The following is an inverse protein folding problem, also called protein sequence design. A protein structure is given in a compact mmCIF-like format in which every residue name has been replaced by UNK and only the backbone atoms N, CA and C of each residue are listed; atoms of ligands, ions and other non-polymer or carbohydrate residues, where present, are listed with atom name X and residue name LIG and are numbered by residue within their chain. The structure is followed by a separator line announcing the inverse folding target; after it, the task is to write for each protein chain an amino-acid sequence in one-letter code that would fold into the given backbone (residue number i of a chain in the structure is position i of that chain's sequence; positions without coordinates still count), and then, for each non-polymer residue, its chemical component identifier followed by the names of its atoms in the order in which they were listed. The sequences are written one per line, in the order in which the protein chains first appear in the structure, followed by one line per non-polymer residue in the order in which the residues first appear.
data_IF_568179343133
#
_entry.id   IF_568179343133
#
_cell.length_a   1.000
_cell.length_b   1.000
_cell.length_c   1.000
_cell.angle_alpha   90.00
_cell.angle_beta   90.00
_cell.angle_gamma   90.00
#
_symmetry.space_group_name_H-M   'P 1'
#
loop_
_entity.id
_entity.type
_entity.pdbx_description
1 polymer ?
#
# COMPACT_ATOMS: atom_id res chain seq x y z
N UNK A 1 21.71 -42.43 -64.20
CA UNK A 1 21.79 -41.89 -62.54
C UNK A 1 21.89 -40.73 -62.17
N UNK A 2 21.72 -39.77 -63.08
CA UNK A 2 21.31 -38.47 -62.37
C UNK A 2 20.14 -37.95 -61.76
N UNK A 3 18.89 -38.58 -62.53
CA UNK A 3 17.46 -38.63 -62.05
C UNK A 3 17.03 -39.55 -60.34
N UNK A 4 18.27 -40.11 -59.99
CA UNK A 4 18.42 -40.85 -58.50
C UNK A 4 19.12 -39.92 -57.73
N UNK A 5 20.01 -38.63 -58.16
CA UNK A 5 20.48 -38.04 -57.67
C UNK A 5 19.71 -37.06 -56.78
N UNK A 6 18.66 -36.20 -57.90
CA UNK A 6 18.18 -35.67 -57.57
C UNK A 6 16.83 -35.65 -56.47
N UNK A 7 16.04 -37.23 -56.06
CA UNK A 7 15.06 -37.44 -55.87
C UNK A 7 15.46 -37.90 -54.35
N UNK A 8 17.07 -37.58 -54.51
CA UNK A 8 17.65 -38.02 -53.11
C UNK A 8 18.19 -36.64 -52.10
N UNK A 9 18.07 -35.73 -52.67
CA UNK A 9 18.78 -34.19 -52.09
C UNK A 9 17.03 -34.03 -51.79
N UNK A 10 15.82 -33.97 -52.42
CA UNK A 10 14.80 -33.54 -51.93
C UNK A 10 13.55 -34.21 -50.92
N UNK A 11 14.52 -35.18 -50.81
CA UNK A 11 13.74 -36.11 -49.21
C UNK A 11 14.77 -35.67 -48.18
N UNK A 12 15.90 -35.00 -48.52
CA UNK A 12 16.84 -34.23 -47.35
C UNK A 12 16.13 -33.44 -46.61
N UNK A 13 15.17 -32.23 -47.21
CA UNK A 13 15.07 -31.12 -47.03
C UNK A 13 13.43 -31.14 -46.68
N UNK A 14 12.86 -32.34 -46.46
CA UNK A 14 11.48 -31.78 -45.67
C UNK A 14 11.75 -32.51 -44.11
N UNK A 15 13.27 -32.47 -43.73
CA UNK A 15 12.82 -33.08 -42.35
C UNK A 15 13.04 -31.49 -40.90
N UNK A 16 13.34 -30.52 -41.85
CA UNK A 16 13.75 -29.12 -41.10
C UNK A 16 12.70 -28.21 -40.56
N UNK A 17 11.16 -28.77 -40.45
CA UNK A 17 10.34 -27.98 -39.88
C UNK A 17 9.83 -28.77 -38.68
N UNK A 18 10.03 -29.34 -37.55
CA UNK A 18 10.09 -29.35 -36.57
C UNK A 18 10.23 -28.20 -35.36
N UNK A 19 8.82 -27.66 -35.74
CA UNK A 19 8.56 -26.23 -34.64
C UNK A 19 8.80 -26.98 -33.47
N UNK A 20 9.57 -26.06 -32.81
CA UNK A 20 9.78 -26.27 -31.41
C UNK A 20 8.23 -25.56 -30.69
N UNK A 21 7.60 -26.30 -29.99
CA UNK A 21 6.37 -26.23 -29.42
C UNK A 21 7.08 -25.48 -28.15
N UNK A 22 7.62 -24.30 -27.95
CA UNK A 22 7.70 -23.41 -26.84
C UNK A 22 6.58 -23.53 -26.12
N UNK A 23 6.41 -24.50 -25.38
CA UNK A 23 5.06 -24.49 -24.29
C UNK A 23 5.85 -23.27 -23.08
N UNK A 24 4.82 -22.15 -23.38
CA UNK A 24 5.34 -21.23 -22.70
C UNK A 24 4.93 -21.48 -21.19
N UNK A 25 6.10 -21.58 -20.58
CA UNK A 25 5.86 -21.84 -18.86
C UNK A 25 5.09 -20.94 -18.85
N UNK A 26 4.00 -20.91 -18.02
CA UNK A 26 2.72 -19.78 -16.98
C UNK A 26 3.16 -19.41 -16.09
N UNK A 27 4.70 -18.89 -16.10
CA UNK A 27 4.74 -18.01 -14.68
C UNK A 27 3.77 -18.15 -13.83
N UNK A 28 3.47 -18.78 -13.34
CA UNK A 28 2.84 -18.42 -11.92
C UNK A 28 3.23 -17.50 -11.08
N UNK A 29 3.13 -16.14 -10.96
CA UNK A 29 3.65 -15.38 -10.51
C UNK A 29 2.66 -15.20 -9.49
N UNK A 30 3.27 -16.22 -8.34
CA UNK A 30 2.38 -16.01 -6.87
C UNK A 30 2.70 -15.15 -5.90
N UNK A 31 2.18 -13.62 -6.26
CA UNK A 31 2.11 -12.60 -5.25
C UNK A 31 1.02 -12.60 -4.64
N UNK A 32 1.73 -13.41 -3.26
CA UNK A 32 1.33 -13.34 -2.21
C UNK A 32 0.65 -12.22 -1.50
N UNK A 33 -0.99 -12.03 -1.88
CA UNK A 33 -1.42 -11.51 -1.67
C UNK A 33 -1.01 -10.32 0.02
N UNK A 34 -1.27 -9.38 0.27
CA UNK A 34 -0.84 -8.74 1.63
C UNK A 34 -2.23 -8.36 2.21
N UNK A 35 -2.45 -9.50 3.13
CA UNK A 35 -3.82 -9.64 3.53
C UNK A 35 -3.92 -8.01 4.85
N UNK A 36 -4.61 -7.69 5.52
CA UNK A 36 -4.99 -6.99 7.17
C UNK A 36 -4.71 -7.97 8.13
N UNK A 37 -3.88 -7.52 9.28
CA UNK A 37 -3.61 -7.98 9.93
C UNK A 37 -3.98 -7.67 11.63
N UNK A 38 -5.28 -7.31 12.08
CA UNK A 38 -5.38 -6.72 13.09
C UNK A 38 -4.36 -7.28 14.33
N UNK A 39 -3.93 -5.85 14.90
CA UNK A 39 -3.01 -5.82 15.90
C UNK A 39 -2.74 -5.38 16.81
N UNK A 40 -4.36 -4.62 16.58
CA UNK A 40 -4.82 -3.83 18.10
C UNK A 40 -6.14 -3.28 17.24
N UNK A 41 -6.47 -2.18 18.49
CA UNK A 41 -7.88 -1.48 18.66
C UNK A 41 -7.70 0.40 18.72
N UNK A 42 -8.10 1.01 17.99
CA UNK A 42 -7.54 2.67 17.90
C UNK A 42 -9.02 3.20 18.21
N UNK A 43 -9.21 3.91 19.17
CA UNK A 43 -10.25 5.10 19.53
C UNK A 43 -9.86 6.24 19.32
N UNK A 44 -10.91 6.84 18.28
CA UNK A 44 -10.77 8.51 18.04
C UNK A 44 -11.72 8.80 19.35
N UNK A 45 -11.31 9.89 20.18
CA UNK A 45 -12.04 11.23 20.48
C UNK A 45 -12.21 12.49 20.20
N UNK A 46 -13.33 13.44 20.20
CA UNK A 46 -13.59 14.16 20.70
C UNK A 46 -13.17 14.93 21.68
N UNK A 47 -12.53 16.32 21.33
CA UNK A 47 -11.12 16.95 22.19
C UNK A 47 -12.34 17.87 23.38
N UNK A 48 -13.54 18.17 22.92
CA UNK A 48 -14.56 19.05 23.42
C UNK A 48 -15.06 18.22 24.58
N UNK A 49 -15.64 17.31 24.05
CA UNK A 49 -16.46 16.25 24.74
C UNK A 49 -16.10 15.04 25.32
N UNK A 50 -14.18 14.71 25.02
CA UNK A 50 -14.07 13.27 24.91
C UNK A 50 -14.67 12.09 24.89
N UNK A 51 -15.92 12.31 24.08
CA UNK A 51 -16.73 11.26 23.98
C UNK A 51 -15.95 10.50 22.51
N UNK A 52 -16.04 9.28 22.59
CA UNK A 52 -15.83 8.61 21.45
C UNK A 52 -16.62 8.28 20.27
N UNK A 53 -16.15 8.42 18.93
CA UNK A 53 -16.67 8.47 18.13
C UNK A 53 -16.50 7.82 16.60
N UNK A 54 -15.17 6.70 16.91
CA UNK A 54 -14.95 5.93 16.60
C UNK A 54 -14.05 4.84 17.22
N UNK A 55 -14.07 3.36 16.72
CA UNK A 55 -13.09 2.32 16.79
C UNK A 55 -12.56 2.07 15.56
N UNK A 56 -11.51 1.72 15.49
CA UNK A 56 -10.21 1.27 14.17
C UNK A 56 -9.91 -0.63 14.80
N UNK A 57 -10.43 -1.30 14.10
CA UNK A 57 -9.01 -2.10 13.84
C UNK A 57 -7.85 -1.67 13.19
N UNK A 58 -6.44 -1.63 13.87
CA UNK A 58 -4.87 -1.17 13.21
C UNK A 58 -4.50 -2.66 13.26
N UNK A 59 -3.32 -2.10 12.17
CA UNK A 59 -2.01 -2.61 11.88
C UNK A 59 -1.08 -1.56 12.44
N UNK A 60 0.04 -2.27 12.74
CA UNK A 60 1.18 -1.29 13.65
C UNK A 60 2.36 -1.43 12.77
N UNK A 61 2.83 -0.39 12.14
CA UNK A 61 4.11 0.10 11.60
C UNK A 61 5.17 0.46 13.03
N UNK A 62 6.10 -0.39 13.15
CA UNK A 62 6.75 0.50 14.32
C UNK A 62 8.64 0.24 13.56
N UNK A 63 8.85 -0.84 12.98
CA UNK A 63 10.08 -1.57 12.67
C UNK A 63 10.80 -0.44 11.46
N UNK A 64 11.68 -0.10 11.08
CA UNK A 64 12.12 0.43 9.68
C UNK A 64 11.37 -0.05 8.68
N UNK A 65 11.65 -1.21 8.67
CA UNK A 65 11.00 -2.09 7.45
C UNK A 65 9.07 -1.89 6.90
N UNK A 66 8.26 -1.77 8.55
CA UNK A 66 7.12 -1.77 8.28
C UNK A 66 6.59 -0.25 7.73
N UNK A 67 7.96 0.89 8.75
CA UNK A 67 7.16 2.07 8.23
C UNK A 67 8.10 2.65 7.14
N UNK A 68 8.88 2.13 6.26
CA UNK A 68 9.37 2.60 5.06
C UNK A 68 8.16 1.74 3.87
N UNK A 69 7.34 0.61 4.36
CA UNK A 69 6.56 0.15 3.32
C UNK A 69 5.20 0.50 3.68
N UNK A 70 4.72 0.09 4.76
CA UNK A 70 2.99 0.83 4.86
C UNK A 70 2.43 0.07 4.48
N UNK A 71 1.22 0.80 3.50
CA UNK A 71 0.29 0.30 2.66
C UNK A 71 0.81 -0.33 1.24
N UNK A 72 2.00 0.23 1.76
CA UNK A 72 2.64 -0.18 -0.51
C UNK A 72 1.99 -1.58 -0.73
N UNK A 73 1.55 -2.16 -1.77
CA UNK A 73 1.72 -3.06 -2.64
C UNK A 73 -0.04 -3.58 -1.91
N UNK A 74 -0.87 -2.97 -1.49
CA UNK A 74 -2.15 -3.32 -1.05
C UNK A 74 -2.78 -3.21 -1.83
N UNK A 75 -4.25 -3.42 -2.47
CA UNK A 75 -5.39 -2.72 -3.07
C UNK A 75 -6.31 -2.17 -2.74
N UNK A 76 -6.43 -2.94 -1.42
CA UNK A 76 -7.73 -1.96 -0.54
C UNK A 76 -7.40 -2.18 0.78
N UNK A 77 -8.23 -1.33 1.43
CA UNK A 77 -8.55 -1.02 2.89
C UNK A 77 -9.74 -0.99 3.57
N UNK A 78 -10.54 -1.48 4.55
CA UNK A 78 -11.86 -1.48 4.64
C UNK A 78 -12.02 -0.15 5.65
N UNK A 79 -13.25 -0.03 5.74
CA UNK A 79 -13.77 1.77 6.59
C UNK A 79 -13.18 1.57 7.86
N UNK A 80 -13.10 0.51 8.90
CA UNK A 80 -13.20 0.00 10.06
C UNK A 80 -11.65 -0.31 10.39
N UNK A 81 -10.99 -0.27 9.22
CA UNK A 81 -9.46 -0.91 9.55
C UNK A 81 -8.63 0.77 9.04
N UNK A 82 -7.31 0.64 9.78
CA UNK A 82 -6.00 1.47 9.69
C UNK A 82 -4.90 1.01 9.83
N UNK A 83 -4.01 1.79 9.68
CA UNK A 83 -2.64 1.55 10.23
C UNK A 83 -1.85 2.91 10.54
N UNK A 84 -1.47 2.49 12.12
CA UNK A 84 -0.64 2.89 12.98
C UNK A 84 1.05 2.81 13.07
N UNK A 85 1.23 3.79 12.61
CA UNK A 85 2.65 4.08 12.70
C UNK A 85 3.09 4.78 14.01
N UNK A 86 4.08 4.20 14.51
CA UNK A 86 5.03 4.49 15.80
C UNK A 86 6.21 4.95 15.64
N UNK A 87 6.39 6.16 15.93
CA UNK A 87 8.06 6.41 16.11
C UNK A 87 8.77 6.69 16.95
N UNK A 88 10.02 6.81 17.66
CA UNK A 88 10.39 6.43 18.87
C UNK A 88 10.56 8.02 19.13
N UNK A 89 11.01 9.27 18.26
CA UNK A 89 10.89 10.37 18.24
C UNK A 89 9.99 11.15 17.39
N UNK A 90 9.35 12.36 18.14
CA UNK A 90 8.82 13.40 17.91
C UNK A 90 9.48 14.42 16.92
N UNK A 91 8.96 14.34 15.85
CA UNK A 91 10.07 14.98 15.15
C UNK A 91 8.84 15.50 13.32
N UNK A 92 8.40 16.70 12.47
CA UNK A 92 8.28 16.83 11.59
C UNK A 92 8.60 15.55 10.49
N UNK A 93 7.40 14.90 10.12
CA UNK A 93 7.44 13.80 9.07
C UNK A 93 6.72 13.96 7.93
N UNK A 94 7.09 13.50 6.81
CA UNK A 94 6.84 13.28 5.43
C UNK A 94 6.61 12.40 5.03
N UNK A 95 4.80 11.70 4.17
CA UNK A 95 5.00 10.57 3.36
C UNK A 95 4.94 10.57 1.96
N UNK A 96 4.23 9.93 1.27
CA UNK A 96 4.16 9.78 -0.16
C UNK A 96 3.10 8.66 -0.02
N UNK A 97 2.55 8.78 -1.49
CA UNK A 97 1.52 7.24 -1.98
C UNK A 97 2.58 6.56 -3.10
N UNK A 98 3.88 6.57 -3.15
CA UNK A 98 4.51 5.88 -4.05
C UNK A 98 4.40 4.20 -3.59
N UNK A 99 4.14 3.19 -4.67
CA UNK A 99 3.34 2.02 -4.81
C UNK A 99 2.05 1.52 -3.71
N UNK A 100 1.69 2.62 -3.04
CA UNK A 100 0.20 2.94 -2.68
C UNK A 100 -1.18 2.25 -3.90
N UNK A 101 -1.83 1.56 -4.17
CA UNK A 101 -2.81 1.58 -4.89
C UNK A 101 -3.91 2.33 -4.66
N UNK A 102 -4.35 2.56 -3.29
CA UNK A 102 -5.51 3.40 -3.26
C UNK A 102 -5.59 4.60 -2.59
N UNK A 103 -6.60 5.66 -2.80
CA UNK A 103 -6.21 7.14 -1.45
C UNK A 103 -6.57 6.60 -0.15
N UNK A 104 -5.96 7.70 0.22
CA UNK A 104 -5.82 7.69 1.86
C UNK A 104 -5.95 9.13 2.25
N UNK A 105 -6.14 9.02 3.95
CA UNK A 105 -6.58 10.29 4.68
C UNK A 105 -4.69 9.80 5.81
N UNK A 106 -4.07 10.09 5.80
CA UNK A 106 -3.09 10.47 6.32
C UNK A 106 -3.18 11.55 7.89
N UNK A 107 -3.62 11.11 8.48
CA UNK A 107 -4.04 11.96 9.65
C UNK A 107 -2.44 12.27 11.10
N UNK A 108 -1.80 13.13 11.78
CA UNK A 108 -0.58 13.37 11.84
C UNK A 108 -0.90 13.40 13.33
N UNK A 109 -0.25 13.22 14.11
CA UNK A 109 -0.48 12.61 15.41
C UNK A 109 1.18 13.14 16.36
N UNK A 110 0.25 14.18 17.60
CA UNK A 110 1.81 14.40 18.79
C UNK A 110 1.60 13.50 19.60
N UNK A 111 2.95 13.57 20.09
CA UNK A 111 3.38 12.78 21.33
C UNK A 111 1.92 12.72 22.73
N UNK A 112 1.50 14.09 22.53
CA UNK A 112 0.08 14.49 23.53
C UNK A 112 -1.00 13.45 22.94
N UNK A 113 -1.30 12.52 22.00
CA UNK A 113 -1.95 11.87 21.80
C UNK A 113 -3.18 12.49 20.36
N UNK A 114 -2.81 13.65 20.04
CA UNK A 114 -3.61 15.15 19.71
C UNK A 114 -3.32 15.27 18.07
N UNK A 115 -4.31 15.38 17.50
CA UNK A 115 -4.25 15.37 15.89
C UNK A 115 -3.68 16.66 15.46
N UNK A 116 -3.07 17.18 14.49
CA UNK A 116 -1.95 18.13 14.22
C UNK A 116 -2.50 18.71 12.82
N UNK A 117 -2.70 17.73 12.06
CA UNK A 117 -2.87 17.82 10.51
C UNK A 117 -3.44 16.69 10.12
N UNK A 118 -3.72 17.10 8.73
CA UNK A 118 -4.39 15.49 7.90
C UNK A 118 -4.03 16.15 6.52
N UNK A 119 -3.38 15.59 6.03
CA UNK A 119 -3.63 15.05 4.08
C UNK A 119 -4.43 14.50 4.07
N UNK A 120 -5.44 15.04 2.85
CA UNK A 120 -6.95 14.49 2.55
C UNK A 120 -6.75 13.62 1.11
N UNK A 121 -7.69 12.66 0.96
CA UNK A 121 -7.91 12.17 -0.11
C UNK A 121 -6.63 11.85 -1.43
N UNK A 122 -5.39 11.71 -0.57
CA UNK A 122 -4.20 11.62 -1.33
C UNK A 122 -4.22 10.85 -2.77
N UNK A 123 -3.51 11.15 -3.55
CA UNK A 123 -3.53 10.31 -4.66
C UNK A 123 -2.61 9.20 -4.97
N UNK A 124 -3.08 8.14 -5.21
CA UNK A 124 -2.16 6.68 -5.43
C UNK A 124 -1.06 7.22 -6.26
N UNK A 125 0.11 6.48 -5.95
CA UNK A 125 0.84 6.04 -7.13
C UNK A 125 1.91 7.74 -6.55
N UNK A 126 1.55 8.84 -6.09
CA UNK A 126 1.79 10.33 -6.13
C UNK A 126 3.33 10.27 -5.30
N UNK A 127 4.25 10.33 -5.77
CA UNK A 127 5.64 10.57 -4.97
C UNK A 127 5.95 12.10 -4.28
N UNK A 128 4.61 13.07 -4.71
CA UNK A 128 5.13 14.15 -3.51
C UNK A 128 5.05 13.86 -1.97
N UNK A 129 5.82 14.85 -1.81
CA UNK A 129 5.91 15.40 -0.31
C UNK A 129 4.25 15.80 0.31
N UNK A 130 3.95 14.37 1.53
CA UNK A 130 2.42 14.96 2.21
C UNK A 130 3.36 15.60 3.75
N UNK A 131 3.70 16.46 4.12
CA UNK A 131 4.66 16.78 5.12
C UNK A 131 3.67 16.81 6.52
N UNK A 132 3.95 16.81 7.40
CA UNK A 132 3.03 16.62 8.51
C UNK A 132 2.59 18.12 9.05
N UNK A 133 3.64 19.28 8.64
CA UNK A 133 3.61 19.97 8.95
C UNK A 133 4.57 20.82 10.49
N UNK A 134 4.18 19.58 11.46
CA UNK A 134 4.40 19.63 12.62
C UNK A 134 4.93 18.91 13.49
N UNK A 135 5.46 18.70 14.26
CA UNK A 135 6.32 17.40 14.94
C UNK A 135 4.95 16.40 15.32
N UNK A 136 5.34 15.64 14.87
CA UNK A 136 4.71 14.45 15.22
C UNK A 136 4.89 13.25 15.41
N UNK A 137 4.61 12.07 16.47
CA UNK A 137 5.22 10.72 16.87
C UNK A 137 4.00 9.74 16.70
N UNK A 138 3.30 9.81 16.29
CA UNK A 138 2.18 8.68 15.39
C UNK A 138 1.54 9.36 14.11
N UNK A 139 1.38 8.36 13.09
CA UNK A 139 0.24 8.80 12.33
C UNK A 139 -0.74 7.34 11.67
N UNK A 140 -1.67 7.97 11.46
CA UNK A 140 -2.87 6.87 11.15
C UNK A 140 -3.17 6.85 9.98
N UNK A 141 -3.02 6.30 8.78
CA UNK A 141 -3.50 6.17 7.72
C UNK A 141 -4.75 5.13 7.88
N UNK A 142 -5.77 5.95 7.05
CA UNK A 142 -7.45 5.58 6.91
C UNK A 142 -7.69 5.40 5.56
N UNK A 143 -8.49 5.04 4.88
CA UNK A 143 -9.22 5.14 3.68
C UNK A 143 -9.70 6.44 3.56
N UNK A 144 -9.39 7.47 2.07
CA UNK A 144 -9.57 8.74 1.96
C UNK A 144 -10.93 8.53 1.76
N UNK A 145 -11.61 9.91 2.61
CA UNK A 145 -12.71 10.85 2.86
C UNK A 145 -13.10 10.26 4.07
N UNK A 146 -12.59 9.34 4.86
CA UNK A 146 -12.95 9.00 6.20
C UNK A 146 -12.93 10.00 7.31
N UNK A 147 -11.82 11.09 7.36
CA UNK A 147 -11.52 11.77 7.94
C UNK A 147 -12.62 12.92 7.70
N UNK A 148 -13.24 12.86 6.74
CA UNK A 148 -14.14 14.24 6.64
C UNK A 148 -15.92 13.73 6.67
N UNK A 149 -15.87 12.40 6.45
CA UNK A 149 -16.96 12.03 7.10
C UNK A 149 -17.35 11.24 8.67
N UNK A 150 -16.20 10.86 9.13
CA UNK A 150 -16.22 11.07 10.54
C UNK A 150 -15.92 12.42 11.30
N UNK A 151 -16.09 13.44 10.62
CA UNK A 151 -15.44 14.93 11.53
C UNK A 151 -14.25 15.25 11.86
N UNK A 152 -12.99 14.70 11.85
CA UNK A 152 -11.76 14.93 12.04
C UNK A 152 -11.42 15.70 12.28
N UNK A 153 -10.75 16.81 13.62
CA UNK A 153 -10.37 17.82 13.49
C UNK A 153 -9.41 17.97 14.19
N UNK A 154 -8.18 18.92 14.04
CA UNK A 154 -7.16 19.59 14.67
C UNK A 154 -7.52 19.23 16.07
N UNK A 155 -6.85 18.57 17.22
CA UNK A 155 -6.91 18.73 18.54
C UNK A 155 -7.39 16.96 19.27
N UNK A 156 -8.09 16.61 17.98
CA UNK A 156 -9.51 15.50 18.39
C UNK A 156 -7.47 14.45 18.88
N UNK A 157 -8.41 13.24 19.50
CA UNK A 157 -7.15 12.51 20.02
C UNK A 157 -7.78 11.26 19.67
#
# INVERSE_FOLDING_TARGET
MLKYLVISFTLLFLNVLQSCDQKRKKTISITKEINFSKEGELTLRKTKSDSIFKTLDIEIAQTEYETQTGLMYRKSMEEHQGMLFIFQEEQPRSFYMKNTEFSLDIIYINKKKKVVSIQKNTTPYDKNSLPSGEPVLYVLEIKAGLSDRWGIENGDS
#
